data_IF_858347393416
#
_entry.id   IF_858347393416
#
_cell.length_a   1.000
_cell.length_b   1.000
_cell.length_c   1.000
_cell.angle_alpha   90.00
_cell.angle_beta   90.00
_cell.angle_gamma   90.00
#
_symmetry.space_group_name_H-M   'P 1'
#
loop_
_entity.id
_entity.type
_entity.pdbx_description
1 polymer ?
#
# COMPACT_ATOMS: atom_id res chain seq x y z
N UNK A 1 -17.56 3.82 -25.61
CA UNK A 1 -16.19 4.01 -26.05
C UNK A 1 -15.13 4.98 -24.89
N UNK A 2 -13.98 4.43 -23.96
CA UNK A 2 -13.47 4.60 -23.02
C UNK A 2 -12.09 6.00 -23.82
N UNK A 3 -12.90 6.97 -23.65
CA UNK A 3 -11.39 7.74 -24.50
C UNK A 3 -10.08 7.73 -23.36
N UNK A 4 -9.40 7.58 -23.48
CA UNK A 4 -7.88 7.65 -22.38
C UNK A 4 -8.52 9.09 -21.74
N UNK A 5 -8.13 9.20 -20.57
CA UNK A 5 -8.04 10.47 -20.51
C UNK A 5 -7.49 11.72 -20.46
N UNK A 6 -5.92 11.49 -21.16
CA UNK A 6 -5.51 12.27 -21.69
C UNK A 6 -5.84 12.56 -22.99
N UNK A 7 -6.95 12.28 -23.73
CA UNK A 7 -7.28 12.54 -25.25
C UNK A 7 -8.76 13.55 -25.15
N UNK A 8 -9.05 13.71 -23.36
CA UNK A 8 -10.44 14.36 -23.30
C UNK A 8 -10.14 15.40 -23.24
N UNK A 9 -10.94 16.40 -24.35
CA UNK A 9 -10.84 17.68 -24.50
C UNK A 9 -11.45 19.01 -23.41
N UNK A 10 -12.33 18.46 -22.04
CA UNK A 10 -12.16 18.67 -21.24
C UNK A 10 -10.95 18.93 -20.27
N UNK A 11 -10.10 17.72 -20.41
CA UNK A 11 -8.54 17.46 -19.69
C UNK A 11 -7.97 18.18 -19.76
N UNK A 12 -7.84 18.54 -21.44
CA UNK A 12 -6.64 19.57 -21.83
C UNK A 12 -7.30 20.99 -21.80
N UNK A 13 -8.02 20.95 -21.83
CA UNK A 13 -8.59 22.64 -21.28
C UNK A 13 -8.07 22.85 -19.91
N UNK A 14 -8.33 22.05 -18.91
CA UNK A 14 -7.93 21.90 -17.44
C UNK A 14 -6.82 22.22 -16.97
N UNK A 15 -5.78 20.99 -18.01
CA UNK A 15 -4.15 21.54 -17.90
C UNK A 15 -3.84 22.70 -18.60
N UNK A 16 -4.58 23.32 -19.46
CA UNK A 16 -4.26 24.66 -19.79
C UNK A 16 -4.70 25.92 -18.82
N UNK A 17 -5.70 25.78 -18.08
CA UNK A 17 -5.92 26.54 -17.47
C UNK A 17 -5.64 26.70 -15.75
N UNK A 18 -5.51 25.59 -15.30
CA UNK A 18 -4.80 25.49 -13.55
C UNK A 18 -4.04 24.35 -13.83
N UNK A 19 -3.05 24.65 -12.49
CA UNK A 19 -1.92 24.01 -11.93
C UNK A 19 -2.26 22.46 -12.01
N UNK A 20 -1.34 21.50 -12.32
CA UNK A 20 -1.30 20.51 -11.87
C UNK A 20 -1.60 19.98 -10.14
N UNK A 21 -1.50 20.68 -9.45
CA UNK A 21 -1.80 20.19 -8.01
C UNK A 21 -3.29 20.56 -7.77
N UNK A 22 -3.71 22.20 -8.57
CA UNK A 22 -4.87 22.32 -8.19
C UNK A 22 -6.09 21.16 -8.93
N UNK A 23 -5.13 20.99 -10.25
CA UNK A 23 -6.24 19.68 -10.44
C UNK A 23 -6.28 18.30 -10.11
N UNK A 24 -5.01 17.85 -9.25
CA UNK A 24 -4.79 16.82 -8.35
C UNK A 24 -6.22 17.03 -7.24
N UNK A 25 -5.88 18.09 -6.37
CA UNK A 25 -6.61 18.17 -5.48
C UNK A 25 -8.15 18.23 -5.85
N UNK A 26 -8.32 19.29 -6.33
CA UNK A 26 -10.17 18.91 -7.02
C UNK A 26 -10.32 17.07 -7.67
N UNK A 27 -9.55 16.79 -8.55
CA UNK A 27 -10.03 15.73 -8.17
C UNK A 27 -10.30 14.79 -6.96
N UNK A 28 -9.28 14.57 -6.51
CA UNK A 28 -9.67 14.06 -5.06
C UNK A 28 -10.58 14.16 -3.92
N UNK A 29 -10.80 16.08 -4.36
CA UNK A 29 -12.02 16.10 -3.35
C UNK A 29 -13.27 15.27 -4.21
N UNK A 30 -13.19 15.64 -5.67
CA UNK A 30 -14.41 15.05 -5.95
C UNK A 30 -14.84 13.60 -5.94
N UNK A 31 -13.73 12.61 -5.71
CA UNK A 31 -13.99 11.51 -5.63
C UNK A 31 -14.57 10.88 -4.38
N UNK A 32 -13.83 11.60 -3.47
CA UNK A 32 -13.81 11.87 -1.85
C UNK A 32 -15.79 11.53 -1.86
N UNK A 33 -15.99 13.29 -2.58
CA UNK A 33 -17.28 12.94 -2.24
C UNK A 33 -18.66 12.66 -3.00
N UNK A 34 -18.17 11.95 -3.81
CA UNK A 34 -19.06 10.97 -4.77
C UNK A 34 -19.16 9.42 -3.99
N UNK A 35 -17.90 9.46 -3.33
CA UNK A 35 -18.08 7.74 -2.62
C UNK A 35 -18.59 7.98 -1.42
N UNK A 36 -18.45 8.87 -0.55
CA UNK A 36 -18.91 9.18 0.43
C UNK A 36 -20.61 9.33 0.70
N UNK A 37 -21.07 10.43 -0.84
CA UNK A 37 -22.39 10.23 -1.27
C UNK A 37 -23.14 9.04 -1.18
N UNK A 38 -22.40 8.43 -2.24
CA UNK A 38 -22.88 6.67 -2.47
C UNK A 38 -23.11 5.87 -1.33
N UNK A 39 -22.24 6.11 -0.42
CA UNK A 39 -22.36 5.22 0.81
C UNK A 39 -23.21 5.85 1.40
N UNK A 40 -23.32 7.17 1.72
CA UNK A 40 -24.57 7.74 2.72
C UNK A 40 -25.74 7.21 2.22
N UNK A 41 -26.05 7.39 0.69
CA UNK A 41 -27.22 6.99 0.50
C UNK A 41 -28.16 5.71 0.05
N UNK A 42 -26.71 4.83 0.07
CA UNK A 42 -27.20 3.51 0.02
C UNK A 42 -27.21 2.10 1.37
N UNK A 43 -26.12 2.94 2.35
CA UNK A 43 -26.15 2.47 3.50
C UNK A 43 -26.56 3.40 4.88
N UNK A 44 -27.87 2.90 5.38
CA UNK A 44 -28.78 4.09 6.06
C UNK A 44 -28.82 3.39 7.67
N UNK A 45 -28.58 2.23 7.91
CA UNK A 45 -28.32 1.35 8.87
C UNK A 45 -26.48 1.18 9.76
N UNK A 46 -26.62 0.89 10.82
CA UNK A 46 -25.10 0.45 11.62
C UNK A 46 -24.97 -0.90 10.51
N UNK A 47 -23.70 -0.62 9.80
CA UNK A 47 -23.15 -1.94 9.37
C UNK A 47 -21.59 -1.83 9.01
N UNK A 48 -21.33 -3.08 9.24
CA UNK A 48 -20.29 -2.93 8.86
C UNK A 48 -19.87 -3.47 7.20
N UNK A 49 -18.93 -3.17 6.15
CA UNK A 49 -18.52 -3.02 5.56
C UNK A 49 -17.18 -3.80 4.60
N UNK A 50 -17.52 -4.25 3.89
CA UNK A 50 -16.20 -4.88 2.81
C UNK A 50 -15.83 -3.91 1.35
N UNK A 51 -14.65 -3.00 0.98
CA UNK A 51 -14.49 -2.79 -0.27
C UNK A 51 -13.44 -3.49 -0.76
N UNK A 52 -13.33 -3.24 -1.97
CA UNK A 52 -12.56 -3.83 -2.90
C UNK A 52 -13.06 -2.94 -3.88
N UNK A 53 -11.44 -2.79 -4.81
CA UNK A 53 -11.74 -1.91 -6.15
C UNK A 53 -10.38 -1.16 -5.99
N UNK A 54 -9.62 -1.21 -7.07
CA UNK A 54 -8.37 -0.09 -7.55
C UNK A 54 -8.32 1.38 -6.13
N UNK A 55 -9.92 2.01 -6.68
CA UNK A 55 -10.36 3.62 -5.75
C UNK A 55 -9.87 2.88 -4.25
N UNK A 56 -10.03 1.82 -3.56
CA UNK A 56 -9.70 1.59 -2.51
C UNK A 56 -8.65 1.72 -1.62
N UNK A 57 -7.18 1.31 -2.82
CA UNK A 57 -6.27 1.87 -2.51
C UNK A 57 -5.94 3.48 -1.72
N UNK A 58 -6.61 4.44 -1.90
CA UNK A 58 -6.97 5.81 -1.59
C UNK A 58 -7.20 5.69 -0.22
N UNK A 59 -5.62 5.88 0.41
CA UNK A 59 -6.44 6.19 2.51
C UNK A 59 -7.36 7.20 2.59
N UNK A 60 -6.94 7.98 1.89
CA UNK A 60 -7.76 9.37 2.52
C UNK A 60 -9.42 8.77 2.21
N UNK A 61 -9.54 8.33 1.35
CA UNK A 61 -11.34 8.29 1.02
C UNK A 61 -11.66 7.05 2.10
N UNK A 62 -10.37 5.96 2.34
CA UNK A 62 -10.80 4.80 3.40
C UNK A 62 -11.28 5.74 4.45
N UNK A 63 -10.27 6.56 5.29
CA UNK A 63 -10.62 7.65 6.39
C UNK A 63 -11.85 8.09 6.76
N UNK A 64 -12.25 8.60 5.47
CA UNK A 64 -13.50 9.44 5.37
C UNK A 64 -14.44 8.35 5.62
N UNK A 65 -14.58 7.26 4.97
CA UNK A 65 -15.38 6.13 4.99
C UNK A 65 -15.77 5.78 6.56
N UNK A 66 -14.35 5.31 7.56
CA UNK A 66 -14.23 5.08 8.26
C UNK A 66 -15.00 5.67 9.96
N UNK A 67 -14.64 7.58 9.30
CA UNK A 67 -15.68 8.74 10.07
C UNK A 67 -17.47 8.70 9.76
N UNK A 68 -17.84 7.86 8.82
CA UNK A 68 -18.97 8.04 9.07
C UNK A 68 -19.81 7.61 10.34
N UNK A 69 -20.88 7.84 10.86
CA UNK A 69 -21.27 7.53 12.07
C UNK A 69 -22.44 5.70 12.06
N UNK A 70 -22.32 5.51 11.00
CA UNK A 70 -23.11 4.20 10.72
C UNK A 70 -22.39 3.29 9.86
N UNK A 71 -21.18 3.70 9.65
CA UNK A 71 -20.02 2.80 9.63
C UNK A 71 -19.27 1.89 10.79
N UNK A 72 -19.28 1.08 11.58
CA UNK A 72 -18.36 0.44 12.52
C UNK A 72 -17.46 -0.08 12.23
N UNK A 73 -17.39 -1.29 10.88
CA UNK A 73 -16.16 -1.70 11.09
C UNK A 73 -15.83 -1.52 9.29
N UNK A 74 -14.47 -1.71 8.84
CA UNK A 74 -14.27 -1.60 7.53
C UNK A 74 -13.37 -2.66 7.11
N UNK A 75 -13.77 -3.60 6.21
CA UNK A 75 -12.29 -4.52 6.03
C UNK A 75 -12.10 -4.28 4.61
N UNK A 76 -10.64 -3.78 4.31
CA UNK A 76 -10.34 -3.21 2.72
C UNK A 76 -9.14 -4.55 2.23
N UNK A 77 -9.68 -5.58 1.12
CA UNK A 77 -9.26 -6.52 0.89
C UNK A 77 -7.53 -6.14 0.89
N UNK A 78 -6.72 -6.44 1.53
CA UNK A 78 -5.53 -6.13 0.98
C UNK A 78 -4.61 -5.97 -0.54
N UNK A 79 -5.38 -6.80 -0.73
CA UNK A 79 -4.85 -6.61 -2.75
C UNK A 79 -6.22 -5.72 -3.34
N UNK A 80 -6.05 -4.87 -2.78
CA UNK A 80 -7.74 -4.17 -3.37
C UNK A 80 -7.93 -4.58 -4.69
N UNK A 81 -6.93 -3.94 -5.62
CA UNK A 81 -7.20 -3.98 -7.04
C UNK A 81 -6.98 -5.23 -7.95
N UNK A 82 -7.35 -5.14 -8.90
CA UNK A 82 -6.80 -6.27 -9.89
C UNK A 82 -6.17 -7.54 -9.62
N UNK A 83 -5.09 -7.01 -8.93
CA UNK A 83 -4.92 -8.31 -8.19
C UNK A 83 -5.04 -9.43 -7.27
N UNK A 84 -6.11 -8.97 -6.81
CA UNK A 84 -6.99 -9.20 -5.87
C UNK A 84 -8.32 -10.37 -6.46
N UNK A 85 -8.69 -10.11 -8.10
CA UNK A 85 -9.11 -11.12 -8.35
C UNK A 85 -8.83 -12.77 -8.78
N UNK A 86 -7.97 -12.46 -8.72
CA UNK A 86 -7.19 -14.59 -9.01
C UNK A 86 -7.90 -15.04 -7.71
N UNK A 87 -6.92 -14.29 -6.58
CA UNK A 87 -7.72 -14.89 -5.65
C UNK A 87 -9.10 -15.20 -5.04
N UNK A 88 -9.86 -13.96 -5.42
CA UNK A 88 -11.71 -14.29 -5.47
C UNK A 88 -12.02 -14.81 -6.22
N UNK A 89 -11.51 -15.75 -7.30
CA UNK A 89 -12.27 -16.27 -8.48
C UNK A 89 -11.74 -17.74 -7.89
N UNK A 90 -10.42 -17.61 -7.35
CA UNK A 90 -10.27 -19.08 -6.91
C UNK A 90 -11.01 -19.50 -5.45
N UNK A 91 -11.65 -18.72 -4.70
CA UNK A 91 -12.44 -19.22 -3.56
C UNK A 91 -13.88 -19.49 -3.79
N UNK A 92 -14.28 -18.56 -5.18
CA UNK A 92 -15.49 -18.72 -5.63
C UNK A 92 -15.42 -20.08 -6.22
N UNK A 93 -14.94 -20.58 -6.92
CA UNK A 93 -14.53 -21.88 -7.74
C UNK A 93 -14.02 -23.04 -6.84
N UNK A 94 -13.63 -22.87 -5.41
CA UNK A 94 -13.39 -23.67 -4.62
C UNK A 94 -15.23 -23.88 -3.60
N UNK A 95 -15.50 -22.83 -3.24
CA UNK A 95 -17.17 -22.61 -2.43
C UNK A 95 -17.80 -23.70 -3.83
N UNK A 96 -17.70 -23.89 -4.66
CA UNK A 96 -18.43 -24.54 -5.84
C UNK A 96 -18.52 -26.02 -5.37
N UNK A 97 -17.45 -26.47 -4.97
CA UNK A 97 -17.33 -27.99 -4.30
C UNK A 97 -16.93 -28.02 -2.89
N UNK A 98 -16.66 -26.94 -2.16
CA UNK A 98 -16.33 -27.35 -0.67
C UNK A 98 -16.17 -25.84 0.20
N UNK A 99 -17.35 -25.94 1.12
CA UNK A 99 -17.46 -25.08 2.39
C UNK A 99 -16.06 -23.96 2.17
N UNK A 100 -16.12 -23.04 1.47
CA UNK A 100 -14.78 -22.42 2.43
C UNK A 100 -15.18 -21.50 3.62
N UNK A 101 -14.25 -22.08 4.56
CA UNK A 101 -14.53 -21.33 5.82
C UNK A 101 -13.55 -20.28 5.55
N UNK A 102 -12.88 -18.78 5.89
CA UNK A 102 -12.60 -17.53 5.66
C UNK A 102 -11.63 -17.55 6.91
N UNK A 103 -10.67 -17.81 6.93
CA UNK A 103 -9.46 -18.12 7.92
C UNK A 103 -9.22 -16.47 8.21
N UNK A 104 -9.08 -15.90 9.10
CA UNK A 104 -8.35 -14.23 9.74
C UNK A 104 -6.65 -14.71 9.05
N UNK A 105 -6.71 -14.31 7.46
CA UNK A 105 -5.35 -14.14 7.49
C UNK A 105 -4.90 -12.57 8.42
N UNK A 106 -4.66 -13.17 9.60
CA UNK A 106 -3.59 -12.17 10.43
C UNK A 106 -2.38 -11.40 9.68
N UNK A 107 -1.84 -12.47 8.75
CA UNK A 107 -0.52 -11.91 8.27
C UNK A 107 -0.82 -12.07 6.72
N UNK A 108 -0.36 -11.05 5.86
CA UNK A 108 0.11 -10.61 4.26
C UNK A 108 1.46 -11.30 3.59
N UNK A 109 2.46 -11.88 4.61
CA UNK A 109 3.85 -12.59 4.29
C UNK A 109 3.10 -13.66 3.21
N UNK A 110 2.23 -13.50 2.37
CA UNK A 110 2.17 -14.94 1.88
C UNK A 110 2.95 -15.86 0.60
N UNK A 111 4.06 -14.87 0.25
CA UNK A 111 5.06 -14.60 -0.87
C UNK A 111 6.25 -15.54 -0.63
N UNK A 112 7.04 -15.64 -1.40
CA UNK A 112 8.34 -16.63 -1.37
C UNK A 112 9.02 -16.14 -0.38
N UNK A 113 9.12 -17.66 0.63
CA UNK A 113 10.35 -17.46 1.35
C UNK A 113 11.83 -17.99 1.19
N UNK A 114 12.98 -17.50 1.14
CA UNK A 114 14.26 -18.16 0.87
C UNK A 114 15.00 -18.36 2.09
N UNK A 115 15.56 -19.25 2.40
CA UNK A 115 16.65 -19.95 3.15
C UNK A 115 18.07 -18.89 3.26
N UNK A 116 18.64 -18.64 4.59
CA UNK A 116 19.96 -18.17 4.71
C UNK A 116 21.10 -18.96 4.12
N UNK A 117 21.12 -19.58 4.22
CA UNK A 117 22.08 -20.63 2.77
C UNK A 117 21.96 -20.16 1.80
N UNK A 118 20.87 -20.50 1.40
CA UNK A 118 20.07 -20.07 -0.02
C UNK A 118 20.98 -18.93 -0.63
N UNK A 119 20.43 -17.61 0.45
CA UNK A 119 20.07 -16.20 0.23
C UNK A 119 22.47 -16.12 0.10
N UNK A 120 23.07 -16.95 0.93
CA UNK A 120 24.83 -16.79 1.29
C UNK A 120 25.00 -17.47 -0.03
N UNK A 121 24.65 -18.57 -0.78
CA UNK A 121 24.92 -19.03 -2.03
C UNK A 121 24.86 -18.14 -3.17
N UNK A 122 23.93 -17.40 -3.34
CA UNK A 122 23.83 -16.10 -4.27
C UNK A 122 24.70 -14.82 -4.09
N UNK A 123 24.81 -14.52 -2.98
CA UNK A 123 25.94 -13.61 -2.41
C UNK A 123 27.22 -13.91 -2.89
N UNK A 124 27.88 -15.05 -2.53
CA UNK A 124 28.86 -16.08 -3.08
C UNK A 124 28.47 -15.83 -4.56
N UNK A 125 27.91 -16.81 -5.21
CA UNK A 125 27.90 -16.72 -6.35
C UNK A 125 28.33 -15.16 -7.28
N UNK A 126 28.00 -14.01 -7.07
CA UNK A 126 27.85 -12.86 -7.18
C UNK A 126 29.00 -12.13 -7.15
N UNK A 127 29.72 -12.50 -6.10
CA UNK A 127 31.00 -11.91 -5.35
C UNK A 127 30.65 -10.55 -4.68
N UNK A 128 29.32 -10.67 -4.06
CA UNK A 128 29.23 -9.50 -3.33
C UNK A 128 29.67 -9.68 -2.23
N UNK A 129 29.95 -8.45 -1.76
CA UNK A 129 30.80 -8.17 -0.35
C UNK A 129 29.72 -8.45 0.78
N UNK A 130 29.97 -8.93 1.96
CA UNK A 130 29.30 -8.77 2.85
C UNK A 130 29.40 -8.90 4.25
N UNK A 131 28.71 -9.04 5.19
CA UNK A 131 29.36 -9.35 7.21
C UNK A 131 28.24 -9.98 7.60
N UNK A 132 28.63 -10.22 8.18
CA UNK A 132 27.56 -11.27 9.18
C UNK A 132 27.42 -10.49 10.62
N UNK A 133 25.96 -10.68 10.69
CA UNK A 133 25.51 -9.58 11.70
C UNK A 133 24.31 -10.29 12.61
N UNK A 134 25.04 -9.99 13.91
CA UNK A 134 24.42 -10.83 15.36
C UNK A 134 22.84 -10.42 15.45
N UNK A 135 22.77 -9.33 15.37
CA UNK A 135 21.70 -8.19 15.45
C UNK A 135 21.00 -7.67 14.82
N UNK A 136 20.55 -7.93 13.74
CA UNK A 136 20.60 -7.35 12.42
C UNK A 136 19.50 -6.27 12.75
N UNK A 137 18.39 -6.08 13.53
CA UNK A 137 17.42 -5.37 13.72
C UNK A 137 18.36 -3.97 14.64
N UNK A 138 19.06 -4.03 15.52
CA UNK A 138 19.72 -2.91 16.49
C UNK A 138 21.02 -2.36 15.06
N UNK A 139 21.66 -3.19 14.43
CA UNK A 139 21.99 -2.71 13.39
C UNK A 139 21.63 -1.81 12.49
N UNK A 140 20.09 -1.93 11.86
CA UNK A 140 19.30 -1.47 10.67
C UNK A 140 18.79 -0.03 11.75
N UNK A 141 18.06 -0.06 12.98
CA UNK A 141 17.37 0.87 13.33
C UNK A 141 19.17 2.14 13.49
N UNK A 142 20.51 1.35 13.98
CA UNK A 142 21.40 2.74 14.32
C UNK A 142 21.37 3.34 12.80
N UNK A 143 21.64 2.37 11.74
CA UNK A 143 21.58 3.28 10.44
C UNK A 143 20.33 4.05 9.94
N UNK A 144 19.28 3.83 10.67
CA UNK A 144 18.56 4.49 10.18
C UNK A 144 18.17 5.48 10.46
N UNK A 145 18.79 6.11 12.27
CA UNK A 145 18.91 6.80 13.11
C UNK A 145 20.39 7.51 12.87
N UNK A 146 21.32 6.99 11.59
CA UNK A 146 22.23 8.03 11.53
C UNK A 146 21.96 8.51 9.83
N UNK A 147 21.13 8.01 9.13
CA UNK A 147 20.18 9.06 8.18
C UNK A 147 20.16 7.70 7.28
N UNK A 148 20.51 6.63 7.10
CA UNK A 148 21.47 5.95 6.43
C UNK A 148 19.66 5.31 5.60
N UNK A 149 19.60 5.29 3.96
CA UNK A 149 18.60 4.43 3.66
C UNK A 149 19.10 2.82 3.61
N UNK A 150 17.80 2.15 4.32
CA UNK A 150 18.41 0.20 3.89
C UNK A 150 17.29 -0.61 3.79
N UNK A 151 17.79 -0.87 2.55
CA UNK A 151 17.06 -2.01 1.75
C UNK A 151 16.95 -3.70 2.56
N UNK A 152 15.29 -3.79 2.81
CA UNK A 152 15.19 -5.01 3.70
C UNK A 152 14.85 -6.15 2.78
N UNK A 153 15.59 -8.05 2.66
CA UNK A 153 14.99 -8.58 2.31
C UNK A 153 15.08 -9.66 3.32
N UNK A 154 14.11 -9.96 3.98
CA UNK A 154 13.56 -11.02 5.03
C UNK A 154 12.07 -11.68 5.38
N UNK A 155 12.50 -13.22 5.90
CA UNK A 155 10.71 -13.64 5.56
C UNK A 155 10.34 -13.88 4.18
N UNK A 156 9.33 -13.63 4.66
CA UNK A 156 7.86 -13.82 3.29
C UNK A 156 7.79 -13.09 2.49
N UNK A 157 7.80 -12.92 1.36
CA UNK A 157 7.10 -11.59 0.64
C UNK A 157 6.26 -11.04 0.69
N UNK A 158 5.44 -9.84 0.92
CA UNK A 158 4.30 -9.33 0.99
C UNK A 158 3.40 -10.06 -0.12
N UNK A 159 2.08 -9.77 0.28
CA UNK A 159 1.23 -9.78 -0.50
C UNK A 159 0.66 -8.50 -0.63
N UNK A 160 0.24 -8.36 -1.96
CA UNK A 160 -0.52 -7.38 -1.98
C UNK A 160 0.34 -5.81 -2.53
N UNK A 161 0.06 -4.38 -2.88
CA UNK A 161 0.48 -3.61 -3.66
C UNK A 161 1.18 -2.77 -2.67
N UNK A 162 1.53 -2.65 -1.39
CA UNK A 162 2.12 -2.10 -0.17
C UNK A 162 3.31 -3.35 0.02
N UNK A 163 4.74 -2.33 0.73
CA UNK A 163 5.62 -3.04 1.52
C UNK A 163 5.38 -2.79 2.95
N UNK A 164 5.39 -4.12 3.35
CA UNK A 164 5.28 -4.62 4.73
C UNK A 164 6.69 -4.86 5.51
N UNK A 165 7.96 -4.49 5.17
CA UNK A 165 9.09 -4.30 5.72
C UNK A 165 9.84 -5.55 5.74
N UNK A 166 9.45 -6.31 5.14
CA UNK A 166 10.20 -8.05 4.19
C UNK A 166 10.98 -7.82 2.38
N UNK A 167 10.14 -6.96 2.17
CA UNK A 167 11.14 -6.59 0.43
C UNK A 167 10.83 -5.05 0.56
N UNK A 168 11.00 -4.35 1.29
CA UNK A 168 11.16 -2.95 1.82
C UNK A 168 12.42 -2.13 1.44
N UNK A 169 12.41 -0.32 1.24
CA UNK A 169 12.99 0.44 1.49
C UNK A 169 12.66 0.98 2.72
N UNK A 170 13.67 0.89 3.60
CA UNK A 170 13.01 1.64 4.97
C UNK A 170 13.97 3.09 5.14
N UNK A 171 13.36 4.18 5.38
CA UNK A 171 14.29 5.48 6.21
C UNK A 171 13.47 5.67 7.10
N UNK A 172 14.24 6.84 7.68
CA UNK A 172 13.52 7.62 8.66
C UNK A 172 12.68 8.87 8.73
N UNK A 173 11.75 8.52 9.30
CA UNK A 173 11.16 9.87 8.88
C UNK A 173 11.23 11.01 9.53
N UNK A 174 12.30 11.68 10.43
CA UNK A 174 12.29 12.26 10.70
C UNK A 174 13.11 13.53 10.04
N UNK A 175 13.30 13.44 8.82
CA UNK A 175 13.99 13.94 7.46
C UNK A 175 12.95 14.12 6.74
N UNK A 176 12.38 14.82 5.81
CA UNK A 176 11.09 15.24 4.78
C UNK A 176 12.15 15.18 3.58
N UNK A 177 13.16 15.70 3.71
CA UNK A 177 14.25 15.72 2.27
C UNK A 177 13.64 14.22 1.49
N UNK A 178 13.80 13.06 2.78
CA UNK A 178 14.42 11.88 2.28
C UNK A 178 13.62 11.35 0.93
N UNK A 179 11.91 11.83 0.99
CA UNK A 179 11.03 11.06 0.51
C UNK A 179 11.13 11.99 -1.33
N UNK A 180 11.78 12.82 -1.37
CA UNK A 180 11.73 13.55 -2.33
C UNK A 180 13.23 12.94 -3.27
N UNK A 181 14.13 12.84 -2.45
CA UNK A 181 15.18 11.96 -2.79
C UNK A 181 14.80 10.50 -3.64
N UNK A 182 14.24 9.82 -2.72
CA UNK A 182 13.95 8.77 -2.88
C UNK A 182 13.11 8.16 -4.21
N UNK A 183 12.15 9.16 -4.26
CA UNK A 183 11.33 9.52 -5.59
C UNK A 183 12.40 9.54 -6.81
N UNK A 184 13.37 10.79 -7.26
CA UNK A 184 13.91 10.61 -7.92
C UNK A 184 15.07 9.52 -8.23
N UNK A 185 15.55 8.85 -7.18
CA UNK A 185 16.35 7.96 -6.77
C UNK A 185 16.02 6.33 -7.72
N UNK A 186 14.68 6.25 -7.14
CA UNK A 186 13.71 4.83 -7.44
C UNK A 186 12.93 5.55 -8.93
N UNK A 187 13.85 5.90 -9.55
CA UNK A 187 12.68 6.98 -10.83
C UNK A 187 11.19 7.31 -11.14
N UNK A 188 10.90 7.13 -9.60
CA UNK A 188 9.25 7.42 -9.68
C UNK A 188 9.06 9.01 -10.38
N UNK A 189 7.97 8.24 -11.24
CA UNK A 189 7.26 9.17 -12.46
C UNK A 189 6.40 10.13 -11.55
N UNK A 190 5.86 9.73 -10.12
CA UNK A 190 4.80 10.26 -9.61
C UNK A 190 5.58 10.73 -7.85
N UNK A 191 5.24 11.82 -7.58
CA UNK A 191 4.93 12.05 -6.25
C UNK A 191 4.17 10.94 -5.42
N UNK A 192 4.53 10.31 -4.40
CA UNK A 192 3.87 9.14 -4.27
C UNK A 192 4.42 9.04 -2.49
N UNK A 193 3.57 9.69 -1.57
CA UNK A 193 4.48 9.48 -0.14
C UNK A 193 4.89 7.61 0.26
N UNK A 194 5.24 7.83 0.92
CA UNK A 194 6.26 6.65 1.79
C UNK A 194 5.15 6.64 2.71
N UNK A 195 4.69 4.60 3.28
CA UNK A 195 4.03 4.47 4.07
C UNK A 195 4.55 4.55 5.25
N UNK A 196 4.45 5.37 6.66
CA UNK A 196 4.99 5.14 7.96
C UNK A 196 4.77 3.93 8.42
N UNK A 197 5.60 3.48 9.01
CA UNK A 197 5.84 2.46 9.97
C UNK A 197 5.49 3.14 11.50
N UNK A 198 5.04 2.17 12.57
CA UNK A 198 5.29 2.58 13.95
C UNK A 198 5.06 1.49 14.61
N UNK A 199 5.33 1.41 15.82
CA UNK A 199 4.67 0.54 17.22
C UNK A 199 3.74 0.24 17.19
N UNK A 200 2.99 -0.83 17.39
CA UNK A 200 1.35 -1.00 18.15
C UNK A 200 0.52 -0.04 19.06
N UNK A 201 1.83 0.24 19.67
CA UNK A 201 1.47 0.90 21.31
C UNK A 201 1.43 2.41 20.96
N UNK A 202 2.11 2.73 19.89
CA UNK A 202 2.13 4.29 19.54
C UNK A 202 0.92 4.74 18.50
N UNK A 203 0.26 3.74 17.50
CA UNK A 203 -0.82 4.18 16.59
C UNK A 203 -1.98 4.97 16.97
N UNK A 204 -2.24 5.32 18.18
CA UNK A 204 -3.29 5.63 18.57
C UNK A 204 -2.40 7.48 18.49
N UNK A 205 -1.27 8.06 18.74
CA UNK A 205 -0.38 9.16 18.90
C UNK A 205 -0.10 9.34 17.61
N UNK A 206 -0.25 9.05 16.34
CA UNK A 206 -0.28 9.18 14.45
C UNK A 206 -1.42 9.16 14.18
#
# INVERSE_FOLDING_TARGET
LYQSGFDNPNIKFLIKKFSPEDIAAASQKRIEDVIIEFIKDNIKEDTKIALAGGVFSNVKINQKISELKNIKDIFIYPNMGDGGLAVGCAILSYNKHKKFLPRNTESMYLGPKFSNPLILKEIKKNRLKYIKIRYPEKFVAKKLLEGFVVACFQGRMEFGPRSLGNRSILVSAADKSVNEWLNMKLKRTEFMPFAPITLKRYANKM
#
